data_IF_474472064889
#
_entry.id   IF_474472064889
#
_cell.length_a   1.000
_cell.length_b   1.000
_cell.length_c   1.000
_cell.angle_alpha   90.00
_cell.angle_beta   90.00
_cell.angle_gamma   90.00
#
_symmetry.space_group_name_H-M   'P 1'
#
loop_
_entity.id
_entity.type
_entity.pdbx_description
1 polymer ?
#
# COMPACT_ATOMS: atom_id res chain seq x y z
N UNK A 1 12.05 -11.49 -11.81
CA UNK A 1 10.50 -10.59 -11.50
C UNK A 1 11.15 -10.15 -10.12
N UNK A 2 10.42 -8.74 -9.76
CA UNK A 2 10.53 -7.85 -8.54
C UNK A 2 9.06 -8.26 -7.95
N UNK A 3 9.36 -8.85 -7.08
CA UNK A 3 8.32 -9.19 -6.10
C UNK A 3 7.82 -7.96 -5.17
N UNK A 4 6.39 -7.54 -5.60
CA UNK A 4 5.56 -6.71 -4.27
C UNK A 4 5.46 -7.10 -3.23
N UNK A 5 5.85 -6.86 -2.07
CA UNK A 5 5.69 -7.41 -0.49
C UNK A 5 3.93 -6.79 -0.64
N UNK A 6 3.76 -7.39 -0.25
CA UNK A 6 2.08 -7.29 0.21
C UNK A 6 2.09 -5.97 1.77
N UNK A 7 0.70 -5.23 2.09
CA UNK A 7 1.24 -4.79 3.34
C UNK A 7 1.26 -5.87 4.45
N UNK A 8 0.27 -6.44 4.47
CA UNK A 8 0.51 -7.69 5.69
C UNK A 8 1.93 -8.08 5.94
N UNK A 9 2.46 -8.42 4.69
CA UNK A 9 4.33 -8.88 4.54
C UNK A 9 5.31 -7.93 5.20
N UNK A 10 4.78 -6.16 4.93
CA UNK A 10 5.40 -5.34 5.32
C UNK A 10 5.57 -4.95 6.48
N UNK A 11 3.70 -5.34 7.06
CA UNK A 11 3.95 -4.79 8.48
C UNK A 11 4.73 -5.84 9.17
N UNK A 12 4.94 -7.04 9.08
CA UNK A 12 5.52 -8.42 9.54
C UNK A 12 6.65 -7.91 9.49
N UNK A 13 7.95 -7.04 8.87
CA UNK A 13 8.80 -7.39 8.59
C UNK A 13 9.33 -5.78 9.82
N UNK A 14 8.32 -5.41 10.18
CA UNK A 14 8.48 -4.16 11.22
C UNK A 14 8.42 -4.34 12.46
N UNK A 15 6.72 -5.50 12.93
CA UNK A 15 7.45 -6.48 14.13
C UNK A 15 8.02 -7.29 14.01
N UNK A 16 8.61 -8.02 13.37
CA UNK A 16 10.01 -8.80 13.60
C UNK A 16 11.11 -8.28 13.72
N UNK A 17 11.21 -6.90 13.21
CA UNK A 17 13.02 -5.93 13.13
C UNK A 17 12.64 -5.44 14.66
N UNK A 18 11.37 -4.71 15.00
CA UNK A 18 10.86 -4.32 16.40
C UNK A 18 11.47 -5.15 17.73
N UNK A 19 11.14 -6.67 17.11
CA UNK A 19 11.53 -7.65 18.06
C UNK A 19 12.96 -8.44 18.26
N UNK A 20 13.82 -7.64 17.38
CA UNK A 20 15.29 -8.16 17.54
C UNK A 20 15.61 -8.58 16.05
N UNK A 21 14.92 -9.70 15.49
CA UNK A 21 14.96 -10.16 14.66
C UNK A 21 15.90 -9.55 13.33
N UNK A 22 17.45 -10.70 13.23
CA UNK A 22 17.89 -10.05 12.09
C UNK A 22 17.94 -10.45 10.54
N UNK A 23 17.95 -9.33 10.09
CA UNK A 23 17.82 -9.21 8.59
C UNK A 23 17.62 -10.43 7.44
N UNK A 24 18.58 -11.49 8.04
CA UNK A 24 18.92 -12.68 7.49
C UNK A 24 17.62 -13.65 7.56
N UNK A 25 17.19 -13.63 8.66
CA UNK A 25 16.06 -14.31 9.37
C UNK A 25 14.84 -14.15 8.80
N UNK A 26 14.64 -12.26 9.05
CA UNK A 26 13.32 -12.02 8.54
C UNK A 26 13.33 -12.53 6.47
N UNK A 27 14.29 -12.49 5.99
CA UNK A 27 13.91 -13.03 4.72
C UNK A 27 14.15 -13.81 4.68
N UNK A 28 14.24 -15.38 5.16
CA UNK A 28 14.06 -16.48 4.79
C UNK A 28 12.62 -16.58 5.61
N UNK A 29 12.05 -16.18 6.65
CA UNK A 29 11.05 -16.13 7.23
C UNK A 29 9.46 -16.04 5.55
N UNK A 30 10.04 -14.98 5.40
CA UNK A 30 9.24 -14.07 3.88
C UNK A 30 9.68 -15.01 2.47
N UNK A 31 10.85 -15.91 2.64
CA UNK A 31 11.21 -16.09 1.03
C UNK A 31 12.24 -14.91 -0.13
N UNK A 32 12.67 -14.22 0.73
CA UNK A 32 13.24 -12.92 0.29
C UNK A 32 14.92 -12.65 0.46
N UNK A 33 15.07 -11.83 -0.25
CA UNK A 33 16.48 -11.44 0.02
C UNK A 33 16.97 -10.80 1.05
N UNK A 34 17.82 -11.13 1.84
CA UNK A 34 18.64 -9.74 3.15
C UNK A 34 18.57 -8.69 2.45
N UNK A 35 19.19 -8.25 1.85
CA UNK A 35 19.28 -7.06 0.94
C UNK A 35 18.12 -6.09 1.00
N UNK A 36 16.94 -6.92 0.75
CA UNK A 36 15.68 -6.78 0.25
C UNK A 36 14.75 -5.94 1.50
N UNK A 37 15.12 -6.78 3.10
CA UNK A 37 14.85 -5.91 4.45
C UNK A 37 15.69 -5.05 4.53
N UNK A 38 16.93 -5.30 4.76
CA UNK A 38 17.68 -3.81 4.54
C UNK A 38 17.15 -2.60 3.75
N UNK A 39 16.99 -2.65 2.43
CA UNK A 39 16.78 -1.22 1.77
C UNK A 39 15.06 -0.79 2.24
N UNK A 40 14.49 -1.98 2.52
CA UNK A 40 12.83 -1.66 3.64
C UNK A 40 13.24 -0.64 4.46
N UNK A 41 13.52 -1.37 5.15
CA UNK A 41 13.62 -0.70 6.45
C UNK A 41 14.83 0.64 7.05
N UNK A 42 15.77 0.76 5.85
CA UNK A 42 16.74 1.78 5.78
C UNK A 42 15.61 3.24 5.23
N UNK A 43 14.94 3.04 4.23
CA UNK A 43 13.75 4.87 4.05
C UNK A 43 13.06 4.94 5.21
N UNK A 44 12.88 4.25 6.43
CA UNK A 44 12.09 4.79 7.46
C UNK A 44 12.95 4.76 8.77
N UNK A 45 14.39 4.81 8.55
CA UNK A 45 15.36 4.24 9.38
C UNK A 45 14.91 3.16 10.96
N UNK A 46 13.94 1.46 10.00
CA UNK A 46 13.43 0.60 11.16
C UNK A 46 12.26 1.78 11.63
N UNK A 47 12.17 2.19 11.31
CA UNK A 47 10.15 2.94 12.09
C UNK A 47 8.85 2.26 11.37
N UNK A 48 8.05 1.92 11.58
CA UNK A 48 6.77 1.11 11.02
C UNK A 48 6.44 2.78 10.27
N UNK A 49 6.39 2.62 9.44
CA UNK A 49 5.49 4.20 9.13
C UNK A 49 3.88 3.46 9.04
N UNK A 50 3.08 5.29 9.64
CA UNK A 50 1.57 5.17 9.47
C UNK A 50 1.38 4.42 8.17
N UNK A 51 -0.07 3.84 8.62
CA UNK A 51 -0.53 3.11 7.23
C UNK A 51 -1.48 3.68 6.62
N UNK A 52 -0.85 3.89 5.01
CA UNK A 52 -1.83 4.82 4.26
C UNK A 52 -3.21 4.67 4.48
N UNK A 53 -3.98 6.09 4.68
CA UNK A 53 -5.31 5.48 5.27
C UNK A 53 -5.68 6.80 3.94
N UNK A 54 -7.00 6.61 3.10
CA UNK A 54 -7.43 7.89 1.84
C UNK A 54 -7.79 8.94 2.65
N UNK A 55 -7.95 9.53 1.85
CA UNK A 55 -8.71 11.29 2.40
C UNK A 55 -10.14 10.57 2.66
N UNK A 56 -10.48 11.51 4.13
CA UNK A 56 -11.89 10.93 3.96
C UNK A 56 -12.94 11.47 2.72
N UNK A 57 -12.57 12.54 1.90
CA UNK A 57 -13.41 13.24 0.56
C UNK A 57 -12.92 11.91 -0.77
N UNK A 58 -12.10 11.35 -0.06
CA UNK A 58 -11.65 10.37 -1.28
C UNK A 58 -12.93 9.62 -1.69
N UNK A 59 -13.40 9.87 -3.06
CA UNK A 59 -14.11 8.88 -3.83
C UNK A 59 -14.15 7.45 -3.53
N UNK A 60 -14.66 6.54 -3.07
CA UNK A 60 -15.52 5.19 -3.13
C UNK A 60 -15.50 4.79 -4.30
N UNK A 61 -14.82 3.30 -4.41
CA UNK A 61 -15.00 2.54 -6.02
C UNK A 61 -16.00 2.61 -6.41
N UNK A 62 -17.37 3.04 -5.74
CA UNK A 62 -18.70 3.19 -6.42
C UNK A 62 -19.04 4.07 -7.04
N UNK A 63 -18.90 5.56 -6.63
CA UNK A 63 -18.67 6.68 -6.70
C UNK A 63 -18.07 7.30 -7.92
N UNK A 64 -16.46 6.26 -8.01
CA UNK A 64 -15.64 6.39 -9.42
C UNK A 64 -16.20 5.44 -9.94
N UNK A 65 -17.10 4.44 -10.08
CA UNK A 65 -17.59 4.00 -11.30
C UNK A 65 -18.80 4.92 -11.82
N UNK A 66 -19.88 5.10 -11.08
CA UNK A 66 -20.53 6.00 -11.42
C UNK A 66 -20.48 7.55 -12.08
N UNK A 67 -18.92 7.82 -12.28
CA UNK A 67 -17.82 9.48 -12.54
C UNK A 67 -17.76 8.63 -14.30
N UNK A 68 -17.17 7.40 -14.32
CA UNK A 68 -16.85 6.97 -15.23
C UNK A 68 -17.46 6.13 -16.30
N UNK A 69 -18.75 6.07 -16.24
CA UNK A 69 -19.79 5.30 -16.37
C UNK A 69 -20.47 6.88 -17.19
N UNK A 70 -20.73 8.16 -16.40
CA UNK A 70 -21.13 9.33 -16.97
C UNK A 70 -20.46 9.72 -18.28
N UNK A 71 -18.82 9.64 -17.76
CA UNK A 71 -18.08 10.75 -18.62
C UNK A 71 -17.93 9.17 -19.71
N UNK A 72 -18.30 8.23 -19.63
CA UNK A 72 -18.86 7.48 -21.01
C UNK A 72 -19.37 7.76 -21.66
N UNK A 73 -21.04 7.70 -21.06
CA UNK A 73 -21.83 7.77 -21.86
C UNK A 73 -22.16 10.14 -22.13
N UNK A 74 -20.88 10.51 -22.32
CA UNK A 74 -20.05 11.54 -22.52
C UNK A 74 -21.36 13.06 -22.08
N UNK A 75 -22.06 12.34 -20.57
CA UNK A 75 -22.61 13.28 -20.06
C UNK A 75 -21.85 14.22 -20.01
N UNK A 76 -22.24 15.24 -19.75
CA UNK A 76 -21.56 17.01 -18.58
C UNK A 76 -21.67 16.30 -17.47
N UNK A 77 -20.03 17.30 -16.80
CA UNK A 77 -19.74 17.21 -15.61
C UNK A 77 -20.50 17.35 -14.74
N UNK A 78 -21.49 18.83 -14.94
CA UNK A 78 -22.81 19.08 -13.92
C UNK A 78 -23.75 17.73 -13.92
N UNK A 79 -23.93 17.18 -15.14
CA UNK A 79 -25.09 16.34 -14.93
C UNK A 79 -24.54 15.31 -14.10
N UNK A 80 -22.96 14.81 -14.21
CA UNK A 80 -22.69 13.58 -13.54
C UNK A 80 -22.63 14.07 -11.69
N UNK A 81 -22.49 15.35 -11.58
CA UNK A 81 -22.39 15.78 -10.17
C UNK A 81 -24.15 15.79 -9.59
N UNK A 82 -25.21 15.73 -10.37
CA UNK A 82 -26.51 15.29 -9.99
C UNK A 82 -26.86 14.07 -9.46
N UNK A 83 -26.56 13.15 -10.43
CA UNK A 83 -26.66 11.78 -10.01
C UNK A 83 -26.73 11.26 -8.38
#
# INVERSE_FOLDING_TARGET
MRRTFTAKEKASVFELWKNGTGFSEIANILGSKPGTIFTMLRDTGGIKPNERKRAVAHLTLSEREEIRAGLSAKMSIRAIATA
#
